data_IF_326717524176
#
_entry.id   IF_326717524176
#
_cell.length_a   1.000
_cell.length_b   1.000
_cell.length_c   1.000
_cell.angle_alpha   90.00
_cell.angle_beta   90.00
_cell.angle_gamma   90.00
#
_symmetry.space_group_name_H-M   'P 1'
#
loop_
_entity.id
_entity.type
_entity.pdbx_description
1 polymer ?
#
# COMPACT_ATOMS: atom_id res chain seq x y z
N UNK A 1 12.70 -16.16 24.08
CA UNK A 1 11.43 -16.16 22.72
C UNK A 1 11.88 -15.33 22.01
N UNK A 2 11.48 -15.39 20.83
CA UNK A 2 11.37 -14.32 19.26
C UNK A 2 9.84 -13.83 20.29
N UNK A 3 9.71 -12.24 19.87
CA UNK A 3 8.11 -11.45 19.90
C UNK A 3 7.69 -11.25 18.62
N UNK A 4 6.35 -11.56 18.88
CA UNK A 4 5.74 -12.21 17.89
C UNK A 4 4.87 -10.77 17.25
N UNK A 5 3.84 -10.46 16.26
CA UNK A 5 2.98 -9.81 15.79
C UNK A 5 1.60 -10.35 16.16
N UNK A 6 0.96 -9.31 16.87
CA UNK A 6 -0.16 -9.64 17.31
C UNK A 6 -1.19 -8.77 17.34
N UNK A 7 -1.18 -7.64 15.77
CA UNK A 7 -2.71 -7.16 15.52
C UNK A 7 -3.04 -6.15 16.45
N UNK A 8 -3.41 -4.90 15.31
CA UNK A 8 -3.62 -3.57 15.91
C UNK A 8 -5.08 -3.89 16.80
N UNK A 9 -5.65 -5.18 16.30
CA UNK A 9 -7.18 -4.89 18.09
C UNK A 9 -6.28 -6.04 19.32
N UNK A 10 -5.18 -5.80 19.08
CA UNK A 10 -4.19 -5.99 20.13
C UNK A 10 -4.10 -4.84 21.36
N UNK A 11 -4.02 -4.03 20.52
CA UNK A 11 -3.41 -2.58 20.89
C UNK A 11 -4.76 -2.15 21.37
N UNK A 12 -5.96 -1.92 20.80
CA UNK A 12 -6.99 -1.39 20.58
C UNK A 12 -7.44 -1.15 22.32
N UNK A 13 -7.35 -2.83 23.10
CA UNK A 13 -8.48 -3.30 23.98
C UNK A 13 -7.91 -2.14 25.31
N UNK A 14 -6.59 -1.39 24.84
CA UNK A 14 -5.91 -0.74 26.15
C UNK A 14 -5.28 0.62 25.25
N UNK A 15 -5.10 0.66 24.23
CA UNK A 15 -4.83 2.32 23.74
C UNK A 15 -6.19 2.85 22.63
N UNK A 16 -7.31 2.95 23.39
CA UNK A 16 -8.47 3.55 22.70
C UNK A 16 -7.93 5.08 21.51
N UNK A 17 -7.30 5.92 22.39
CA UNK A 17 -7.24 6.77 21.67
C UNK A 17 -6.34 7.12 20.51
N UNK A 18 -5.55 6.40 20.92
CA UNK A 18 -4.35 6.22 20.08
C UNK A 18 -4.63 5.42 18.54
N UNK A 19 -5.29 4.37 19.28
CA UNK A 19 -6.79 3.47 18.01
C UNK A 19 -7.20 4.32 17.32
N UNK A 20 -7.88 5.19 17.83
CA UNK A 20 -8.61 6.18 16.90
C UNK A 20 -8.18 7.18 16.42
N UNK A 21 -6.71 7.82 16.60
CA UNK A 21 -6.32 8.43 16.29
C UNK A 21 -5.18 8.17 14.60
N UNK A 22 -5.56 6.78 14.72
CA UNK A 22 -5.32 5.88 13.69
C UNK A 22 -5.64 5.52 12.56
N UNK A 23 -7.32 5.42 13.17
CA UNK A 23 -8.03 4.46 12.27
C UNK A 23 -8.32 5.93 11.19
N UNK A 24 -8.53 5.52 10.37
CA UNK A 24 -8.61 6.52 8.61
C UNK A 24 -7.65 7.23 8.61
N UNK A 25 -6.04 7.76 9.32
CA UNK A 25 -5.05 8.03 9.36
C UNK A 25 -4.64 7.69 7.35
N UNK A 26 -3.95 7.99 7.13
CA UNK A 26 -2.96 7.83 5.64
C UNK A 26 -2.00 6.51 5.84
N UNK A 27 -1.61 6.27 7.48
CA UNK A 27 -1.27 4.71 7.48
C UNK A 27 -2.31 3.57 7.51
N UNK A 28 -3.14 3.70 7.90
CA UNK A 28 -4.18 2.97 8.03
C UNK A 28 -5.37 2.56 6.30
N UNK A 29 -5.34 4.16 5.81
CA UNK A 29 -5.56 3.49 4.18
C UNK A 29 -4.15 3.88 3.53
N UNK A 30 -3.28 3.11 4.10
CA UNK A 30 -1.93 3.08 2.68
C UNK A 30 -2.33 2.01 2.03
N UNK A 31 -2.84 0.77 2.56
CA UNK A 31 -3.57 0.05 1.03
C UNK A 31 -4.56 -0.88 1.78
N UNK A 32 -5.31 -0.85 0.80
CA UNK A 32 -7.38 -1.70 1.24
C UNK A 32 -7.43 -2.57 0.10
N UNK A 33 -8.44 -3.36 0.48
CA UNK A 33 -8.86 -4.25 -0.55
C UNK A 33 -9.87 -3.33 -1.54
N UNK A 34 -9.84 -4.21 -2.97
CA UNK A 34 -10.46 -3.25 -4.15
C UNK A 34 -12.41 -3.26 -3.50
N UNK A 35 -13.02 -2.47 -3.29
CA UNK A 35 -14.53 -2.49 -2.90
C UNK A 35 -15.42 -1.43 -2.83
N UNK A 36 -16.29 -1.66 -2.97
CA UNK A 36 -17.45 -0.41 -3.35
C UNK A 36 -17.15 0.58 -2.31
N UNK A 37 -16.30 0.17 -1.25
CA UNK A 37 -16.31 1.09 -0.03
C UNK A 37 -14.91 1.85 -0.09
N UNK A 38 -13.91 1.27 -1.32
CA UNK A 38 -12.89 1.75 -0.88
C UNK A 38 -11.84 2.51 -2.06
N UNK A 39 -12.61 1.72 -3.43
CA UNK A 39 -12.87 2.50 -4.94
C UNK A 39 -13.07 4.02 -4.78
N UNK A 40 -12.45 4.80 -5.15
CA UNK A 40 -12.71 6.30 -5.24
C UNK A 40 -12.71 6.53 -6.67
N UNK A 41 -12.04 6.23 -7.51
CA UNK A 41 -11.79 6.37 -8.60
C UNK A 41 -13.34 5.69 -9.70
N UNK A 42 -13.42 6.89 -10.98
CA UNK A 42 -14.41 6.26 -11.53
C UNK A 42 -14.22 4.97 -12.66
N UNK A 43 -14.96 3.93 -12.34
CA UNK A 43 -15.36 2.42 -12.57
C UNK A 43 -16.06 2.27 -13.01
N UNK A 44 -17.29 3.62 -13.72
CA UNK A 44 -18.28 3.47 -14.65
C UNK A 44 -17.84 3.36 -16.30
N UNK A 45 -17.17 2.13 -16.55
CA UNK A 45 -16.69 1.78 -17.90
C UNK A 45 -15.80 3.82 -19.05
N UNK A 46 -15.32 3.95 -17.62
CA UNK A 46 -14.62 5.48 -17.86
C UNK A 46 -12.88 4.97 -18.89
N UNK A 47 -13.09 5.38 -19.60
CA UNK A 47 -11.78 5.40 -20.91
C UNK A 47 -10.74 6.80 -20.38
N UNK A 48 -9.36 6.06 -20.29
CA UNK A 48 -8.05 6.76 -20.41
C UNK A 48 -7.42 6.87 -21.65
N UNK A 49 -6.78 7.57 -22.01
CA UNK A 49 -6.33 7.79 -23.62
C UNK A 49 -5.00 8.09 -23.44
N UNK A 50 -3.76 7.47 -23.61
CA UNK A 50 -2.35 8.41 -23.29
C UNK A 50 -1.18 7.56 -24.18
N UNK A 51 -0.53 7.98 -25.05
CA UNK A 51 0.10 7.66 -26.42
C UNK A 51 -0.32 7.03 -27.20
N UNK A 52 -1.68 6.51 -27.48
CA UNK A 52 -2.13 5.39 -27.89
C UNK A 52 -2.58 4.34 -27.78
N UNK A 53 -2.23 4.31 -26.36
CA UNK A 53 -3.22 2.99 -25.84
C UNK A 53 -4.08 3.74 -24.85
N UNK A 54 -5.17 2.97 -24.89
CA UNK A 54 -6.94 3.34 -24.42
C UNK A 54 -7.18 2.29 -23.32
N UNK A 55 -7.01 3.08 -22.30
CA UNK A 55 -7.37 1.91 -20.86
C UNK A 55 -8.62 2.37 -20.37
N UNK A 56 -9.34 1.00 -19.97
CA UNK A 56 -10.52 1.12 -19.84
C UNK A 56 -10.77 0.77 -18.36
N UNK A 57 -11.74 1.36 -17.31
CA UNK A 57 -11.97 1.10 -15.98
C UNK A 57 -13.12 0.58 -15.58
N UNK A 58 -13.57 -0.86 -15.42
CA UNK A 58 -15.14 -1.20 -15.42
C UNK A 58 -15.33 -1.69 -14.04
N UNK A 59 -16.74 -2.11 -13.97
CA UNK A 59 -17.01 -2.71 -12.98
C UNK A 59 -17.66 -3.84 -13.22
N UNK A 60 -17.68 -5.33 -12.54
CA UNK A 60 -18.58 -5.75 -12.92
C UNK A 60 -19.33 -6.47 -11.19
N UNK A 61 -20.84 -6.29 -11.13
CA UNK A 61 -20.82 -6.76 -9.32
C UNK A 61 -20.26 -5.81 -8.62
N UNK A 62 -19.44 -6.81 -7.51
CA UNK A 62 -18.55 -6.00 -6.47
C UNK A 62 -17.00 -5.86 -6.79
N UNK A 63 -16.55 -6.24 -8.09
CA UNK A 63 -15.92 -6.85 -8.86
C UNK A 63 -15.20 -5.44 -9.74
N UNK A 64 -13.94 -5.08 -9.79
CA UNK A 64 -13.48 -3.88 -10.79
C UNK A 64 -12.14 -4.83 -11.14
N UNK A 65 -12.31 -3.96 -12.71
CA UNK A 65 -11.35 -4.40 -13.63
C UNK A 65 -10.91 -3.60 -14.11
N UNK A 66 -9.64 -3.44 -14.88
CA UNK A 66 -8.60 -2.45 -15.75
C UNK A 66 -8.23 -3.33 -16.77
N UNK A 67 -9.09 -3.18 -18.30
CA UNK A 67 -8.10 -3.19 -19.31
C UNK A 67 -7.19 -1.69 -19.80
N UNK A 68 -6.24 -2.42 -19.93
CA UNK A 68 -4.74 -1.71 -20.34
C UNK A 68 -4.08 -2.61 -21.50
N UNK A 69 -2.47 -1.91 -21.52
CA UNK A 69 -1.67 -2.69 -22.27
C UNK A 69 -0.64 -3.58 -21.23
N UNK A 70 -0.40 -4.71 -21.51
CA UNK A 70 0.07 -5.44 -20.43
C UNK A 70 1.68 -5.11 -21.52
N UNK A 71 2.87 -6.45 -20.77
CA UNK A 71 4.17 -6.45 -20.61
C UNK A 71 4.51 -6.37 -22.13
N UNK A 72 3.60 -7.09 -23.24
CA UNK A 72 4.11 -7.11 -24.73
C UNK A 72 3.59 -5.67 -25.28
N UNK A 73 2.73 -4.75 -24.71
CA UNK A 73 1.97 -3.78 -25.57
C UNK A 73 0.18 -4.17 -25.89
N UNK A 74 0.04 -5.39 -25.55
CA UNK A 74 -0.97 -6.08 -26.02
C UNK A 74 -2.04 -5.65 -24.95
N UNK A 75 -3.69 -5.38 -25.33
CA UNK A 75 -4.91 -5.08 -24.32
C UNK A 75 -5.07 -6.26 -23.95
N UNK A 76 -4.99 -6.53 -22.14
CA UNK A 76 -5.80 -7.02 -21.88
C UNK A 76 -6.16 -6.69 -20.14
N UNK A 77 -6.76 -7.88 -19.80
CA UNK A 77 -8.01 -7.09 -18.73
C UNK A 77 -7.23 -7.91 -17.27
N UNK A 78 -7.09 -7.21 -16.25
CA UNK A 78 -6.47 -7.51 -14.99
C UNK A 78 -7.68 -7.13 -13.90
N UNK A 79 -8.04 -8.03 -12.88
CA UNK A 79 -8.42 -7.48 -11.72
C UNK A 79 -8.08 -6.97 -11.21
N UNK A 80 -8.41 -6.01 -10.29
CA UNK A 80 -8.04 -4.83 -9.42
C UNK A 80 -8.23 -5.14 -8.00
N UNK A 81 -6.87 -5.68 -7.55
CA UNK A 81 -7.08 -6.24 -5.96
C UNK A 81 -6.91 -5.47 -4.79
N UNK A 82 -6.05 -4.19 -5.13
CA UNK A 82 -6.38 -3.72 -3.69
C UNK A 82 -6.11 -2.59 -4.53
N UNK A 83 -6.54 -1.16 -4.02
CA UNK A 83 -6.38 0.52 -3.85
C UNK A 83 -4.82 0.52 -2.96
N UNK A 84 -4.10 1.58 -3.44
CA UNK A 84 -2.90 2.09 -2.55
C UNK A 84 -2.78 3.18 -2.81
N UNK A 85 -3.25 4.07 -1.56
CA UNK A 85 -3.03 5.50 -1.33
C UNK A 85 -4.18 6.07 -1.07
N UNK A 86 -4.65 6.93 -0.63
CA UNK A 86 -5.80 7.47 -0.31
C UNK A 86 -5.99 8.94 -0.87
N UNK A 87 -4.68 10.50 -0.28
CA UNK A 87 -4.88 11.64 -0.95
C UNK A 87 -3.15 11.77 -1.00
N UNK A 88 -2.28 12.33 -1.88
CA UNK A 88 -3.45 13.26 -3.14
C UNK A 88 -4.15 12.21 -3.75
N UNK A 89 -4.01 10.89 -4.54
CA UNK A 89 -4.27 10.19 -5.43
C UNK A 89 -4.35 8.61 -5.15
N UNK A 90 -5.08 8.17 -5.47
CA UNK A 90 -5.06 6.26 -5.20
C UNK A 90 -4.31 5.86 -6.48
N UNK A 91 -3.73 4.94 -6.20
CA UNK A 91 -3.11 3.63 -7.05
C UNK A 91 -4.22 2.33 -7.39
N UNK A 92 -3.68 1.64 -8.09
CA UNK A 92 -4.71 0.20 -8.07
C UNK A 92 -3.58 -0.82 -8.48
N UNK A 93 -3.65 -1.83 -7.54
CA UNK A 93 -2.68 -3.06 -7.76
C UNK A 93 -3.15 -4.02 -8.37
N UNK A 94 -2.32 -4.13 -9.33
CA UNK A 94 -2.73 -5.50 -10.31
C UNK A 94 -2.10 -6.61 -10.32
N UNK A 95 -3.10 -7.64 -10.29
CA UNK A 95 -1.58 -9.17 -9.92
C UNK A 95 -1.23 -9.69 -11.83
N UNK A 96 0.34 -9.88 -11.23
CA UNK A 96 0.80 -10.52 -12.42
C UNK A 96 1.05 -11.73 -12.10
N UNK A 97 1.78 -12.61 -13.01
CA UNK A 97 2.26 -13.99 -12.81
C UNK A 97 3.25 -14.03 -11.66
N UNK A 98 3.36 -15.37 -11.13
CA UNK A 98 4.50 -15.36 -10.12
C UNK A 98 4.32 -14.93 -8.64
N UNK A 99 3.04 -14.65 -8.68
CA UNK A 99 2.44 -13.44 -7.50
C UNK A 99 2.72 -12.46 -7.21
N UNK A 100 3.14 -11.94 -8.49
CA UNK A 100 3.61 -10.43 -8.57
C UNK A 100 2.28 -9.24 -8.53
N UNK A 101 2.36 -8.24 -7.88
CA UNK A 101 1.37 -7.27 -7.61
C UNK A 101 2.15 -6.13 -7.77
N UNK A 102 1.78 -5.44 -9.41
CA UNK A 102 2.22 -3.93 -10.16
C UNK A 102 1.16 -2.95 -9.51
N UNK A 103 1.66 -1.80 -9.20
CA UNK A 103 0.59 -0.26 -9.28
C UNK A 103 0.83 0.08 -10.74
N UNK A 104 -0.52 0.33 -10.87
CA UNK A 104 -0.96 0.81 -12.39
C UNK A 104 -0.12 2.26 -12.57
N UNK A 105 0.69 2.61 -13.25
CA UNK A 105 0.87 4.26 -13.81
C UNK A 105 0.12 5.13 -14.17
N UNK A 106 -1.23 4.80 -14.07
CA UNK A 106 -2.26 5.39 -13.97
C UNK A 106 -2.93 5.71 -12.66
N UNK A 107 -3.32 6.85 -12.31
CA UNK A 107 -3.96 7.14 -11.05
C UNK A 107 -5.12 8.08 -11.09
N UNK A 108 -6.13 7.52 -9.56
CA UNK A 108 -7.19 8.77 -9.57
C UNK A 108 -6.35 9.88 -8.62
N UNK A 109 -6.87 11.13 -9.14
CA UNK A 109 -6.65 12.09 -8.60
C UNK A 109 -7.77 11.99 -7.43
N UNK A 110 -7.60 12.13 -6.14
CA UNK A 110 -8.18 12.20 -4.98
C UNK A 110 -8.81 13.62 -4.69
N UNK A 111 -8.47 14.20 -4.98
CA UNK A 111 -8.47 15.81 -4.76
C UNK A 111 -9.73 16.40 -5.24
N UNK A 112 -10.35 17.59 -4.19
CA UNK A 112 -11.58 17.57 -4.52
C UNK A 112 -11.46 18.30 -6.01
N UNK A 113 -12.53 18.75 -7.05
CA UNK A 113 -12.66 19.62 -8.47
C UNK A 113 -12.22 20.17 -8.37
N UNK A 114 -12.49 21.80 -7.66
CA UNK A 114 -11.65 22.91 -7.25
C UNK A 114 -10.62 22.97 -7.10
N UNK A 115 -9.75 21.72 -6.52
CA UNK A 115 -8.18 21.58 -6.84
C UNK A 115 -7.45 21.43 -8.31
N UNK A 116 -8.70 20.26 -8.84
CA UNK A 116 -8.54 20.29 -10.55
C UNK A 116 -8.37 18.38 -10.13
N UNK A 117 -8.70 18.07 -8.76
CA UNK A 117 -8.62 16.47 -8.84
C UNK A 117 -9.81 15.79 -9.52
N UNK A 118 -10.23 14.54 -9.02
CA UNK A 118 -11.38 13.39 -9.25
C UNK A 118 -11.36 13.63 -11.28
N UNK A 119 -10.26 13.25 -11.48
CA UNK A 119 -9.77 12.47 -12.79
C UNK A 119 -8.64 11.47 -12.71
N UNK A 120 -8.67 10.73 -13.81
CA UNK A 120 -7.46 9.98 -14.16
C UNK A 120 -6.29 10.37 -14.78
N UNK A 121 -5.65 9.81 -14.33
CA UNK A 121 -3.96 11.04 -14.98
C UNK A 121 -3.01 10.08 -15.11
N UNK A 122 -1.91 9.80 -15.94
CA UNK A 122 -0.71 8.95 -16.31
C UNK A 122 0.68 10.13 -15.09
N UNK A 123 1.27 9.20 -14.22
CA UNK A 123 2.14 9.35 -13.39
C UNK A 123 3.30 10.03 -14.05
N UNK A 124 2.95 9.89 -15.33
CA UNK A 124 4.37 10.09 -16.75
C UNK A 124 3.60 11.05 -17.55
N UNK A 125 2.91 12.06 -17.17
CA UNK A 125 1.93 12.91 -18.43
C UNK A 125 2.56 13.05 -19.93
N UNK A 126 3.79 13.42 -20.10
CA UNK A 126 4.11 14.01 -21.49
C UNK A 126 5.04 12.90 -21.99
N UNK A 127 6.07 12.07 -20.82
CA UNK A 127 6.64 11.16 -21.74
C UNK A 127 5.97 9.65 -22.06
N UNK A 128 6.31 9.22 -23.40
CA UNK A 128 5.83 7.98 -23.54
C UNK A 128 6.43 6.47 -22.76
N UNK A 129 6.29 6.46 -21.93
CA UNK A 129 6.09 5.15 -21.42
C UNK A 129 5.53 4.11 -21.43
N UNK A 130 5.25 3.03 -22.81
CA UNK A 130 4.82 2.40 -23.05
C UNK A 130 5.44 1.14 -22.89
N UNK A 131 4.91 -0.21 -23.32
CA UNK A 131 5.45 -1.65 -22.75
C UNK A 131 7.05 -1.84 -23.51
N UNK A 132 7.76 -2.21 -22.81
CA UNK A 132 9.24 -2.56 -23.40
C UNK A 132 9.97 -0.98 -22.32
N UNK A 133 9.38 -0.44 -21.85
CA UNK A 133 9.78 1.03 -20.80
C UNK A 133 10.46 0.44 -19.74
N UNK A 134 11.44 0.37 -18.94
CA UNK A 134 11.75 0.64 -17.49
C UNK A 134 10.34 0.95 -16.22
N UNK A 135 9.93 2.35 -16.83
CA UNK A 135 8.79 2.88 -16.19
C UNK A 135 7.45 2.09 -16.34
N UNK A 136 7.51 1.40 -17.42
CA UNK A 136 6.27 0.79 -17.46
C UNK A 136 6.20 0.28 -16.39
N UNK A 137 4.31 0.16 -15.83
CA UNK A 137 3.89 -0.72 -15.03
C UNK A 137 3.70 -2.00 -14.68
N UNK A 138 4.27 -2.21 -15.42
CA UNK A 138 4.50 -4.25 -15.79
C UNK A 138 6.41 -4.51 -15.49
N UNK A 139 7.08 -3.04 -15.48
CA UNK A 139 8.36 -2.85 -14.91
C UNK A 139 8.13 -3.47 -14.06
N UNK A 140 9.76 -3.46 -13.50
CA UNK A 140 10.30 -4.02 -11.83
C UNK A 140 10.04 -2.68 -11.04
N UNK A 141 10.11 -1.54 -11.38
CA UNK A 141 9.90 -0.30 -10.26
C UNK A 141 8.60 -0.07 -10.11
N UNK A 142 7.56 -0.52 -10.91
CA UNK A 142 5.89 -0.92 -10.09
C UNK A 142 5.90 -2.06 -9.52
N UNK A 143 6.96 -3.06 -9.17
CA UNK A 143 6.60 -4.31 -8.63
C UNK A 143 6.80 -3.87 -7.02
N UNK A 144 5.35 -3.79 -6.76
CA UNK A 144 5.12 -3.88 -5.20
C UNK A 144 5.39 -4.51 -4.20
N UNK A 145 5.81 -5.91 -4.02
CA UNK A 145 6.65 -6.79 -3.92
C UNK A 145 8.01 -6.88 -3.46
N UNK A 146 8.96 -5.91 -4.29
CA UNK A 146 10.12 -5.82 -3.88
C UNK A 146 9.80 -3.85 -3.21
N UNK A 147 9.64 -3.30 -3.83
CA UNK A 147 9.66 -1.78 -3.66
C UNK A 147 8.45 -0.81 -2.93
N UNK A 148 7.02 -1.87 -2.56
CA UNK A 148 6.36 -1.16 -1.87
C UNK A 148 5.67 -1.62 -0.74
N UNK A 149 5.59 -2.98 -0.51
CA UNK A 149 5.48 -3.94 0.23
C UNK A 149 5.60 -3.46 1.75
N UNK A 150 7.17 -3.93 2.31
CA UNK A 150 7.62 -2.91 3.43
C UNK A 150 7.19 -1.78 4.04
N UNK A 151 6.81 -1.24 3.05
CA UNK A 151 6.72 0.17 3.77
C UNK A 151 5.67 0.84 4.18
N UNK A 152 4.21 -0.31 3.11
CA UNK A 152 2.86 -0.12 3.11
C UNK A 152 1.98 -0.78 3.71
N UNK A 153 2.79 -2.12 4.61
CA UNK A 153 1.87 -2.76 5.00
C UNK A 153 2.95 -3.71 6.47
N UNK A 154 2.57 -4.42 7.05
CA UNK A 154 3.02 -4.43 8.02
C UNK A 154 3.53 -6.30 8.78
N UNK A 155 4.73 -6.71 9.08
CA UNK A 155 5.47 -7.74 9.32
C UNK A 155 5.41 -8.46 7.72
N UNK A 156 6.08 -7.79 6.98
CA UNK A 156 5.93 -8.17 5.40
C UNK A 156 7.43 -9.65 5.21
N UNK A 157 6.85 -10.68 4.71
CA UNK A 157 7.60 -12.37 4.12
C UNK A 157 7.64 -11.69 2.88
N UNK A 158 8.29 -11.77 2.03
CA UNK A 158 8.36 -11.50 0.48
C UNK A 158 8.08 -12.93 0.19
N UNK A 159 8.93 -14.06 0.76
CA UNK A 159 9.03 -15.43 0.55
C UNK A 159 9.45 -15.50 -0.89
N UNK A 160 10.50 -14.61 -1.98
CA UNK A 160 10.84 -14.72 -3.37
C UNK A 160 11.87 -15.96 -3.41
N UNK A 161 11.23 -16.89 -4.35
CA UNK A 161 11.81 -17.92 -4.85
C UNK A 161 12.64 -17.64 -6.37
N UNK A 162 14.05 -17.40 -6.34
CA UNK A 162 14.99 -17.36 -7.01
C UNK A 162 15.17 -18.49 -7.95
N UNK A 163 14.70 -19.87 -7.93
CA UNK A 163 15.03 -20.82 -8.83
C UNK A 163 13.90 -20.56 -9.75
N UNK A 164 12.27 -20.36 -9.24
CA UNK A 164 11.55 -20.39 -9.63
C UNK A 164 10.92 -18.92 -10.38
N UNK A 165 11.63 -17.85 -9.92
CA UNK A 165 11.23 -16.55 -10.15
C UNK A 165 9.99 -15.77 -9.73
N UNK A 166 9.20 -16.39 -8.35
CA UNK A 166 7.84 -16.39 -7.46
C UNK A 166 8.29 -15.99 -6.48
N UNK A 167 7.16 -14.98 -6.05
CA UNK A 167 7.05 -14.29 -4.39
C UNK A 167 5.61 -15.33 -4.29
N UNK A 168 5.70 -15.43 -2.73
CA UNK A 168 5.04 -15.88 -2.01
C UNK A 168 4.28 -14.80 -0.60
N UNK A 169 4.03 -13.41 -0.91
CA UNK A 169 4.19 -12.83 -0.02
C UNK A 169 3.29 -12.51 0.65
N UNK A 170 3.72 -12.52 2.22
CA UNK A 170 2.18 -12.76 3.54
C UNK A 170 3.48 -11.43 4.05
N UNK A 171 1.88 -10.89 5.26
CA UNK A 171 2.23 -10.11 5.89
C UNK A 171 0.67 -10.41 6.56
N UNK A 172 1.06 -9.42 8.04
CA UNK A 172 0.24 -10.08 9.34
C UNK A 172 -1.03 -8.46 8.92
N UNK A 173 -0.50 -7.45 8.47
CA UNK A 173 -1.74 -6.01 7.95
C UNK A 173 -0.93 -6.20 6.52
N UNK A 174 -2.52 -5.40 5.97
CA UNK A 174 -2.22 -4.59 4.52
C UNK A 174 -1.86 -3.72 4.70
N UNK A 175 -1.87 -2.88 5.62
CA UNK A 175 -1.57 -1.28 5.95
C UNK A 175 -0.67 -1.10 6.60
N UNK A 176 -0.18 -0.05 7.22
CA UNK A 176 0.79 0.55 8.16
C UNK A 176 -0.08 0.46 9.31
N UNK A 177 0.47 -0.39 10.42
CA UNK A 177 -0.83 -0.68 11.66
C UNK A 177 0.67 0.11 12.86
N UNK A 178 0.25 -0.47 13.64
CA UNK A 178 0.40 -0.01 14.86
C UNK A 178 2.29 -0.71 15.57
N UNK A 179 2.33 -2.39 15.01
CA UNK A 179 3.12 -2.98 14.52
C UNK A 179 4.13 -2.79 13.91
N UNK A 180 4.21 -1.56 13.28
CA UNK A 180 5.14 -1.50 11.61
C UNK A 180 5.91 -0.23 12.28
N UNK A 181 5.76 0.64 13.14
CA UNK A 181 6.64 1.75 14.25
C UNK A 181 7.27 0.68 15.33
N UNK A 182 6.24 0.26 16.03
CA UNK A 182 6.75 -0.28 17.30
C UNK A 182 7.26 -1.94 17.30
N UNK A 183 7.44 -2.30 16.57
CA UNK A 183 7.35 -3.74 16.24
C UNK A 183 6.16 -4.65 17.00
N UNK A 184 7.11 -6.17 17.01
CA UNK A 184 6.26 -7.84 17.93
C UNK A 184 5.94 -6.75 19.01
N UNK A 185 4.32 -7.06 19.17
CA UNK A 185 4.26 -6.22 20.31
C UNK A 185 3.41 -7.38 21.38
N UNK A 186 3.71 -9.00 20.89
CA UNK A 186 3.27 -10.44 21.97
C UNK A 186 4.21 -9.98 23.79
N UNK A 187 5.22 -9.60 23.61
CA UNK A 187 6.39 -9.27 24.62
C UNK A 187 5.57 -8.28 25.16
N UNK A 188 5.20 -7.34 25.03
CA UNK A 188 4.55 -5.99 25.22
C UNK A 188 3.61 -6.41 25.99
N UNK A 189 2.25 -7.16 25.26
CA UNK A 189 0.87 -7.38 26.09
C UNK A 189 1.43 -8.08 27.40
N UNK A 190 2.36 -9.32 27.21
CA UNK A 190 2.58 -10.31 28.47
C UNK A 190 2.69 -9.56 30.01
N UNK A 191 3.52 -8.57 29.54
CA UNK A 191 4.80 -7.44 30.71
C UNK A 191 3.09 -6.71 30.57
N UNK A 192 2.65 -6.05 30.27
CA UNK A 192 0.83 -5.55 30.52
C UNK A 192 -0.13 -6.28 31.21
N UNK A 193 -0.51 -7.08 30.61
CA UNK A 193 -1.22 -7.90 31.43
C UNK A 193 -0.85 -8.63 32.99
N UNK A 194 0.46 -8.82 33.32
CA UNK A 194 1.24 -9.02 33.95
C UNK A 194 1.21 -7.66 35.34
N UNK A 195 1.25 -6.64 34.73
CA UNK A 195 1.74 -5.02 35.34
C UNK A 195 3.09 -5.62 35.76
N UNK A 196 3.48 -5.54 34.90
CA UNK A 196 4.99 -5.49 34.92
C UNK A 196 5.63 -5.17 33.88
N UNK A 197 5.13 -3.94 32.94
CA UNK A 197 5.42 -2.90 32.38
C UNK A 197 6.85 -1.63 33.23
N UNK A 198 7.31 -1.37 32.56
CA UNK A 198 8.66 -0.26 33.18
C UNK A 198 9.03 0.50 31.71
N UNK A 199 9.89 1.80 32.28
CA UNK A 199 10.39 2.73 31.40
C UNK A 199 11.56 2.19 30.44
N UNK A 200 12.24 0.98 31.28
CA UNK A 200 13.15 0.06 31.08
C UNK A 200 13.08 -1.47 30.09
N UNK A 201 11.69 -1.44 30.37
CA UNK A 201 11.21 -2.42 29.88
C UNK A 201 9.92 -2.53 29.48
N UNK A 202 9.61 -2.35 28.40
CA UNK A 202 7.99 -1.84 27.56
C UNK A 202 8.04 -2.89 27.05
N UNK A 203 8.65 -4.22 26.91
CA UNK A 203 8.60 -5.13 25.67
C UNK A 203 8.69 -5.06 24.50
N UNK A 204 9.03 -3.89 23.80
CA UNK A 204 9.43 -3.80 22.69
C UNK A 204 10.97 -3.57 21.82
N UNK A 205 11.20 -4.24 21.04
CA UNK A 205 12.28 -4.05 20.88
C UNK A 205 12.83 -2.58 20.15
N UNK A 206 11.71 -1.81 19.34
CA UNK A 206 11.91 -0.98 18.49
C UNK A 206 11.98 0.13 19.90
N UNK A 207 12.76 1.04 20.03
CA UNK A 207 13.18 2.73 20.21
C UNK A 207 12.28 3.71 19.48
N UNK A 208 11.08 4.60 19.86
CA UNK A 208 11.21 5.53 18.92
C UNK A 208 11.35 6.98 19.47
N UNK A 209 12.55 7.03 20.61
CA UNK A 209 13.42 8.03 20.92
C UNK A 209 14.03 8.43 20.13
N UNK A 210 13.58 9.84 20.13
CA UNK A 210 14.68 11.01 18.58
C UNK A 210 16.01 10.22 18.76
N UNK A 211 16.62 10.12 17.94
CA UNK A 211 18.02 9.51 17.55
C UNK A 211 18.92 11.23 17.08
N UNK A 212 18.19 12.41 17.59
CA UNK A 212 18.88 13.38 16.29
C UNK A 212 18.43 14.65 17.24
N UNK A 213 19.40 15.87 17.49
CA UNK A 213 18.33 16.81 17.83
C UNK A 213 18.53 18.07 16.54
N UNK A 214 17.42 18.46 16.47
CA UNK A 214 17.42 19.07 15.07
C UNK A 214 17.94 20.48 15.83
N UNK A 215 19.25 21.40 15.26
CA UNK A 215 19.25 22.60 15.42
C UNK A 215 19.14 23.43 14.25
N UNK A 216 18.14 24.35 14.19
CA UNK A 216 18.79 24.71 13.04
C UNK A 216 19.69 26.41 13.59
N UNK A 217 20.59 26.70 12.79
CA UNK A 217 21.33 27.58 13.01
C UNK A 217 20.89 28.63 13.30
N UNK A 218 21.22 29.73 14.08
CA UNK A 218 20.86 31.33 14.05
C UNK A 218 21.41 32.16 13.07
N UNK A 219 20.47 32.61 11.83
CA UNK A 219 20.36 33.24 11.37
C UNK A 219 21.26 33.22 10.54
#
# INVERSE_FOLDING_TARGET
>A
MVADYVGNGACANCHGQATADWTDSHHDLAMQEATPNTILGDFDNAQFHYHGVTTTFSRRGDDYFITTDNATGALETFPVKYVFGVEPLQQYLLPLPGGRLHALAIAWDTRPVQAGGQRWYHLYEEEPVLAGNPLHWTGGYFNWNTSCAECHSTDVKKRYNPETDQFDTHYEQIDVGCEACHGPGSTHQQLAQQGALSAEQTGFKMSLTARGVWQWPEG
#
